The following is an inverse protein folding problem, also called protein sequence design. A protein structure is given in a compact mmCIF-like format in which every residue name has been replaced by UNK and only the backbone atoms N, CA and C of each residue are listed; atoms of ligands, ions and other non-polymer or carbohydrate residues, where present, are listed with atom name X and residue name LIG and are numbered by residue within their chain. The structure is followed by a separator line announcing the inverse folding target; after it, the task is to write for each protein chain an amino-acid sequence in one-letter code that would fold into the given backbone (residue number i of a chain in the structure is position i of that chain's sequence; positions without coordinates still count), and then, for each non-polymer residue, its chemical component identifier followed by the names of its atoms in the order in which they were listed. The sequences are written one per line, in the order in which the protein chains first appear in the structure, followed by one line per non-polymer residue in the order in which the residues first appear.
data_IF_147495511153
#
_entry.id   IF_147495511153
#
_cell.length_a   1.000
_cell.length_b   1.000
_cell.length_c   1.000
_cell.angle_alpha   90.00
_cell.angle_beta   90.00
_cell.angle_gamma   90.00
#
_symmetry.space_group_name_H-M   'P 1'
#
loop_
_entity.id
_entity.type
_entity.pdbx_description
1 polymer ?
#
# COMPACT_ATOMS: atom_id res chain seq x y z
N UNK A 1 0.44 21.19 23.21
CA UNK A 1 0.88 19.89 23.33
C UNK A 1 -0.40 18.76 22.15
N UNK A 2 -1.63 19.10 22.38
CA UNK A 2 -2.12 18.47 21.97
C UNK A 2 -2.26 18.30 20.35
N UNK A 3 -2.04 19.36 19.76
CA UNK A 3 -1.53 19.48 18.35
C UNK A 3 -0.80 18.59 17.33
N UNK A 4 0.38 18.84 18.13
CA UNK A 4 1.27 17.36 17.97
C UNK A 4 0.84 16.11 17.98
N UNK A 5 -0.06 16.26 18.70
CA UNK A 5 -0.45 14.49 19.30
C UNK A 5 -1.15 14.00 17.81
N UNK A 6 -2.31 15.03 17.47
CA UNK A 6 -3.21 14.81 17.02
C UNK A 6 -2.27 14.88 15.29
N UNK A 7 -1.77 15.96 15.29
CA UNK A 7 -0.88 15.74 14.02
C UNK A 7 -0.13 14.04 13.62
N UNK A 8 0.35 13.96 14.74
CA UNK A 8 0.98 12.60 14.89
C UNK A 8 -0.39 11.23 14.44
N UNK A 9 -1.23 11.36 14.88
CA UNK A 9 -2.29 10.10 14.38
C UNK A 9 -2.76 10.80 12.63
N UNK A 10 -3.10 11.71 12.37
CA UNK A 10 -2.94 12.01 11.07
C UNK A 10 -2.12 11.96 10.16
N UNK A 11 -0.93 11.81 10.19
CA UNK A 11 0.42 11.45 9.51
C UNK A 11 0.29 10.04 9.14
N UNK A 12 0.58 9.10 10.21
CA UNK A 12 -0.18 7.63 9.93
C UNK A 12 -0.93 7.82 9.01
N UNK A 13 -2.00 7.69 8.94
CA UNK A 13 -2.96 7.35 7.96
C UNK A 13 -2.64 8.19 6.29
N UNK A 14 -2.34 9.93 6.61
CA UNK A 14 -2.17 10.41 5.34
C UNK A 14 -0.73 9.95 4.65
N UNK A 15 -0.06 9.49 5.21
CA UNK A 15 1.64 9.14 4.46
C UNK A 15 0.95 7.54 3.93
N UNK A 16 0.31 6.86 4.56
CA UNK A 16 0.55 5.79 4.22
C UNK A 16 -1.09 5.62 2.85
N UNK A 17 -1.61 6.95 2.98
CA UNK A 17 -2.48 7.02 1.66
C UNK A 17 -1.80 7.44 0.58
N UNK A 18 -1.06 8.54 0.36
CA UNK A 18 -0.05 8.92 -0.07
C UNK A 18 0.79 7.37 -0.79
N UNK A 19 1.22 6.46 -0.02
CA UNK A 19 2.13 5.71 -0.51
C UNK A 19 1.27 4.55 -1.30
N UNK A 20 0.20 4.64 -0.87
CA UNK A 20 -0.84 3.69 -1.89
C UNK A 20 -1.64 4.24 -3.22
N UNK A 21 -1.92 5.63 -3.09
CA UNK A 21 -1.56 6.23 -4.31
C UNK A 21 -0.79 6.63 -5.36
N UNK A 22 0.31 6.49 -4.72
CA UNK A 22 1.30 6.24 -5.53
C UNK A 22 1.46 4.91 -6.36
N UNK A 23 1.54 3.37 -5.38
CA UNK A 23 1.50 2.23 -5.38
C UNK A 23 0.70 1.96 -6.71
N UNK A 24 -0.61 2.20 -6.31
CA UNK A 24 -2.09 2.26 -7.42
C UNK A 24 -1.38 2.71 -9.08
N UNK A 25 -0.86 3.89 -8.79
CA UNK A 25 -0.87 4.74 -9.75
C UNK A 25 0.70 3.93 -10.92
N UNK A 26 1.50 3.30 -10.03
CA UNK A 26 2.16 2.14 -10.76
C UNK A 26 1.92 1.03 -11.43
N UNK A 27 1.24 0.68 -10.61
CA UNK A 27 0.73 -1.07 -11.13
C UNK A 27 -0.54 -0.40 -12.17
N UNK A 28 -1.84 0.35 -11.96
CA UNK A 28 -2.72 0.59 -12.30
C UNK A 28 -2.22 0.86 -14.22
N UNK A 29 -1.47 1.93 -14.09
CA UNK A 29 -0.75 2.40 -15.52
C UNK A 29 -0.18 0.97 -16.13
N UNK A 30 0.81 0.00 -15.82
CA UNK A 30 0.99 -1.13 -15.93
C UNK A 30 -0.06 -1.91 -16.59
N UNK A 31 -1.58 -2.27 -15.37
CA UNK A 31 -2.50 -2.73 -16.04
C UNK A 31 -3.00 -2.24 -17.51
N UNK A 32 -3.16 -0.86 -17.62
CA UNK A 32 -3.62 -0.44 -18.57
C UNK A 32 -2.91 -0.91 -19.84
N UNK A 33 -1.84 -0.92 -20.00
CA UNK A 33 -0.89 -0.87 -20.74
C UNK A 33 -0.94 -2.61 -21.68
N UNK A 34 -1.58 -3.41 -20.33
CA UNK A 34 -1.60 -4.61 -20.39
C UNK A 34 -2.76 -5.26 -21.65
N UNK A 35 -4.00 -4.07 -21.02
CA UNK A 35 -5.22 -4.68 -21.45
C UNK A 35 -5.08 -4.35 -23.04
N UNK A 36 -4.41 -3.16 -23.15
CA UNK A 36 -4.47 -1.80 -24.66
C UNK A 36 -3.67 -3.22 -25.24
N UNK A 37 -2.12 -3.63 -24.48
CA UNK A 37 -2.13 -4.88 -25.98
C UNK A 37 -2.66 -5.84 -26.17
N UNK A 38 -3.64 -6.72 -24.88
CA UNK A 38 -4.44 -7.52 -25.19
C UNK A 38 -5.24 -7.23 -26.59
N UNK A 39 -5.96 -5.30 -26.25
CA UNK A 39 -7.47 -5.23 -27.08
C UNK A 39 -6.44 -4.98 -28.39
N UNK A 40 -5.32 -4.50 -28.92
CA UNK A 40 -4.23 -4.47 -30.29
C UNK A 40 -4.23 -6.01 -30.74
N UNK A 41 -3.94 -7.15 -29.95
CA UNK A 41 -3.68 -8.17 -30.19
C UNK A 41 -4.98 -9.15 -30.44
N UNK A 42 -5.99 -8.58 -30.74
CA UNK A 42 -7.46 -9.60 -30.42
C UNK A 42 -7.25 -10.75 -29.06
N UNK A 43 -6.59 -10.87 -28.15
CA UNK A 43 -6.54 -11.05 -27.13
C UNK A 43 -7.74 -10.48 -25.49
N UNK A 44 -8.44 -11.59 -24.60
CA UNK A 44 -8.67 -11.49 -23.46
C UNK A 44 -7.60 -10.38 -23.00
N UNK A 45 -8.40 -9.39 -22.53
CA UNK A 45 -8.09 -8.30 -21.30
C UNK A 45 -8.61 -8.97 -20.10
N UNK A 46 -7.68 -9.71 -19.21
CA UNK A 46 -7.59 -10.15 -18.06
C UNK A 46 -8.18 -9.85 -17.17
N UNK A 47 -9.12 -9.80 -16.32
CA UNK A 47 -9.87 -8.81 -15.62
C UNK A 47 -8.63 -9.03 -13.75
N UNK A 48 -7.97 -9.83 -13.95
CA UNK A 48 -7.39 -10.49 -12.82
C UNK A 48 -5.97 -9.60 -12.44
N UNK A 49 -5.58 -8.45 -13.61
CA UNK A 49 -4.51 -7.99 -13.76
C UNK A 49 -5.55 -6.77 -12.69
N UNK A 50 -6.56 -6.43 -12.40
CA UNK A 50 -7.06 -5.53 -11.21
C UNK A 50 -6.37 -5.96 -10.38
N UNK A 51 -6.27 -6.91 -9.34
CA UNK A 51 -5.41 -7.62 -8.51
C UNK A 51 -4.03 -6.93 -8.28
N UNK A 52 -3.07 -6.68 -9.07
CA UNK A 52 -2.23 -6.01 -8.77
C UNK A 52 -2.26 -4.56 -8.94
N UNK A 53 -3.48 -3.85 -9.70
CA UNK A 53 -3.23 -2.62 -9.58
C UNK A 53 -3.99 -2.40 -8.25
N UNK A 54 -5.05 -3.29 -7.38
CA UNK A 54 -5.74 -2.70 -6.07
C UNK A 54 -4.88 -3.10 -4.83
N UNK A 55 -3.71 -4.28 -5.38
CA UNK A 55 -2.55 -4.24 -4.07
C UNK A 55 -2.41 -3.25 -3.25
N UNK A 56 -2.06 -2.25 -3.30
CA UNK A 56 -1.20 -0.91 -2.93
C UNK A 56 -2.71 -0.26 -2.06
N UNK A 57 -4.07 -0.57 -2.23
CA UNK A 57 -4.40 -0.29 -1.72
C UNK A 57 -4.65 -0.49 0.52
N UNK A 58 -4.49 -1.82 0.49
CA UNK A 58 -4.05 -2.54 1.69
C UNK A 58 -3.56 -1.43 2.33
N UNK A 59 -2.42 -0.72 2.55
CA UNK A 59 -1.56 0.74 3.35
C UNK A 59 -2.58 1.94 3.71
N UNK A 60 -3.53 1.94 2.82
CA UNK A 60 -4.13 3.20 3.21
C UNK A 60 -5.11 2.73 4.84
N UNK A 61 -5.71 1.51 4.63
CA UNK A 61 -6.21 0.87 5.66
C UNK A 61 -5.68 0.32 6.72
N UNK A 62 -4.41 -0.06 6.11
CA UNK A 62 -3.66 -0.15 7.43
C UNK A 62 -3.27 1.10 8.21
N UNK A 63 -2.85 2.31 7.64
CA UNK A 63 -2.55 3.46 8.19
C UNK A 63 -3.90 4.44 8.47
N UNK A 64 -5.18 3.54 8.24
CA UNK A 64 -6.23 4.02 8.88
C UNK A 64 -7.00 3.64 10.58
N UNK A 65 -6.71 1.69 10.59
CA UNK A 65 -6.69 1.08 11.82
C UNK A 65 -5.94 1.59 12.74
N UNK A 66 -4.39 1.99 12.03
CA UNK A 66 -3.43 2.18 13.40
C UNK A 66 -3.70 3.59 13.73
N UNK A 67 -4.15 4.57 12.93
CA UNK A 67 -4.46 6.39 13.49
C UNK A 67 -5.45 5.96 14.65
N UNK A 68 -6.46 5.03 14.40
CA UNK A 68 -7.73 4.72 15.81
C UNK A 68 -6.99 4.13 17.00
N UNK A 69 -6.25 3.18 16.69
CA UNK A 69 -5.08 2.77 17.96
C UNK A 69 -4.39 3.66 18.37
N UNK A 70 -3.52 5.07 17.78
CA UNK A 70 -3.02 5.66 18.49
C UNK A 70 -3.34 7.16 18.91
N UNK A 71 -4.71 7.15 18.46
CA UNK A 71 -5.66 7.83 19.53
C UNK A 71 -6.31 7.29 20.47
N UNK A 72 -6.39 6.07 20.49
CA UNK A 72 -6.16 5.06 22.01
C UNK A 72 -5.70 5.77 23.17
N UNK A 73 -4.31 4.97 22.71
CA UNK A 73 -3.04 5.42 23.26
C UNK A 73 -2.78 6.95 23.83
N UNK A 74 -3.42 7.92 22.79
CA UNK A 74 -3.40 9.47 23.42
C UNK A 74 -4.56 9.61 24.29
N UNK A 75 -5.21 8.89 24.18
CA UNK A 75 -6.63 9.80 25.11
C UNK A 75 -6.43 8.93 26.42
N UNK A 76 -5.35 7.68 26.37
CA UNK A 76 -4.98 7.43 27.76
C UNK A 76 -3.67 7.96 28.43
N UNK A 77 -3.29 8.86 27.90
CA UNK A 77 -2.30 9.72 28.33
C UNK A 77 -1.01 9.69 27.53
N UNK A 78 -0.23 8.65 26.86
CA UNK A 78 0.87 7.97 26.10
C UNK A 78 1.25 9.57 25.98
N UNK A 79 2.74 9.77 25.77
CA UNK A 79 3.66 10.56 25.24
C UNK A 79 3.31 11.70 24.13
N UNK A 80 2.83 12.78 23.38
CA UNK A 80 3.08 13.04 22.43
C UNK A 80 3.43 13.34 21.28
N UNK A 81 5.25 13.66 21.62
CA UNK A 81 6.22 13.17 20.84
C UNK A 81 6.46 12.17 20.44
N UNK A 82 6.05 10.57 21.35
CA UNK A 82 6.02 9.65 20.53
C UNK A 82 5.25 9.26 19.69
N UNK A 83 3.79 9.57 19.98
CA UNK A 83 2.70 9.67 18.95
C UNK A 83 3.36 9.83 17.45
N UNK A 84 3.43 11.09 17.71
CA UNK A 84 4.32 12.05 16.53
C UNK A 84 5.64 10.95 15.90
N UNK A 85 6.34 10.67 16.41
CA UNK A 85 7.24 9.93 16.19
C UNK A 85 6.87 8.81 15.37
N UNK A 86 6.26 7.88 16.28
CA UNK A 86 5.74 6.66 15.35
C UNK A 86 4.85 6.93 14.18
N UNK A 87 3.84 7.96 14.66
CA UNK A 87 2.59 8.14 12.79
C UNK A 87 3.39 8.81 11.84
N UNK A 88 4.62 9.56 11.97
CA UNK A 88 5.69 9.57 10.67
C UNK A 88 6.07 8.67 10.20
N UNK A 89 6.89 7.74 11.19
CA UNK A 89 7.87 6.93 10.95
C UNK A 89 7.42 5.65 10.62
N UNK A 90 6.67 5.32 11.01
CA UNK A 90 5.28 4.03 10.78
C UNK A 90 5.04 4.56 9.14
N UNK A 91 3.51 5.63 9.13
CA UNK A 91 3.45 6.18 7.82
C UNK A 91 4.33 5.95 6.81
N UNK A 92 5.62 6.48 7.28
CA UNK A 92 7.10 6.32 5.85
C UNK A 92 7.05 5.06 5.96
N UNK A 93 7.16 3.98 6.58
CA UNK A 93 7.29 2.41 6.03
C UNK A 93 5.90 1.79 5.91
N UNK A 94 4.66 1.97 5.79
CA UNK A 94 3.63 1.91 5.19
C UNK A 94 3.85 2.16 3.75
N UNK A 95 4.16 3.34 3.57
CA UNK A 95 3.70 4.20 2.66
C UNK A 95 4.65 3.79 1.38
N UNK A 96 6.67 3.48 1.94
CA UNK A 96 7.46 2.36 1.06
C UNK A 96 6.88 1.62 0.93
N UNK A 97 6.20 0.55 1.69
CA UNK A 97 5.79 -0.90 1.49
C UNK A 97 4.63 -0.62 0.15
N UNK A 98 3.83 0.19 0.05
CA UNK A 98 2.56 0.23 -0.78
C UNK A 98 3.37 1.10 -2.12
N UNK A 99 4.19 1.77 -2.37
CA UNK A 99 5.05 1.95 -3.47
C UNK A 99 5.70 0.67 -4.18
N UNK A 100 6.41 -0.21 -3.40
CA UNK A 100 6.91 -1.09 -3.86
C UNK A 100 5.91 -2.13 -4.14
N UNK A 101 4.80 -2.30 -3.46
CA UNK A 101 4.22 -3.34 -3.56
C UNK A 101 3.96 -2.96 -5.43
N UNK A 102 3.16 -1.66 -5.19
CA UNK A 102 2.31 -1.41 -6.52
C UNK A 102 3.99 -1.48 -8.09
N UNK A 103 5.07 -1.31 -7.33
CA UNK A 103 6.37 -1.74 -8.64
C UNK A 103 6.20 -2.86 -9.29
N UNK A 104 5.87 -3.68 -7.92
CA UNK A 104 6.09 -5.36 -8.02
C UNK A 104 4.83 -5.90 -8.79
N UNK A 105 3.60 -5.15 -8.59
CA UNK A 105 2.59 -5.35 -8.97
C UNK A 105 2.33 -5.07 -10.54
N UNK A 106 2.78 -4.26 -10.72
CA UNK A 106 3.10 -3.41 -12.34
C UNK A 106 4.21 -4.46 -12.88
N UNK A 107 5.12 -4.91 -12.49
CA UNK A 107 5.54 -6.11 -13.18
C UNK A 107 4.96 -7.29 -13.36
N UNK A 108 4.58 -7.78 -12.07
CA UNK A 108 3.53 -8.83 -12.45
C UNK A 108 2.13 -8.36 -13.34
N UNK A 109 1.70 -7.53 -13.48
CA UNK A 109 0.95 -7.19 -14.68
C UNK A 109 1.47 -6.96 -16.15
N UNK A 110 2.19 -6.87 -16.30
CA UNK A 110 3.00 -6.63 -17.77
C UNK A 110 3.55 -8.01 -17.98
N UNK A 111 3.98 -8.30 -17.13
CA UNK A 111 4.24 -10.34 -17.27
C UNK A 111 3.03 -11.14 -17.64
N UNK A 112 2.25 -11.13 -17.13
CA UNK A 112 0.91 -11.66 -17.10
C UNK A 112 0.22 -11.26 -18.29
N UNK A 113 0.18 -10.15 -18.48
CA UNK A 113 -0.41 -9.36 -20.18
C UNK A 113 0.27 -9.82 -20.95
N UNK A 114 1.45 -10.24 -21.33
CA UNK A 114 2.22 -11.00 -22.31
C UNK A 114 1.94 -12.33 -22.52
N UNK A 115 2.15 -13.08 -21.55
CA UNK A 115 2.47 -14.22 -21.04
C UNK A 115 1.50 -15.07 -20.66
N UNK A 116 0.36 -14.75 -20.30
CA UNK A 116 -0.59 -15.23 -19.35
C UNK A 116 -0.31 -16.30 -18.82
N UNK A 117 0.94 -16.15 -18.19
CA UNK A 117 1.33 -17.29 -16.99
C UNK A 117 2.50 -16.54 -15.78
N UNK A 118 2.49 -16.88 -14.44
CA UNK A 118 2.95 -16.85 -13.75
C UNK A 118 2.30 -16.32 -12.35
N UNK A 119 1.01 -15.98 -12.64
CA UNK A 119 0.36 -15.11 -11.60
C UNK A 119 0.57 -14.90 -10.21
N UNK A 120 0.41 -16.94 -9.48
CA UNK A 120 0.83 -16.91 -8.25
C UNK A 120 2.25 -16.21 -7.93
N UNK A 121 3.31 -16.68 -8.77
CA UNK A 121 4.44 -16.09 -8.55
C UNK A 121 4.71 -14.78 -8.58
N UNK A 122 3.74 -14.24 -9.49
CA UNK A 122 4.02 -12.63 -9.21
C UNK A 122 3.44 -12.14 -8.19
N UNK A 123 2.09 -12.72 -7.61
CA UNK A 123 1.46 -12.20 -6.08
C UNK A 123 2.01 -12.61 -4.92
N UNK A 124 3.10 -13.80 -5.26
CA UNK A 124 4.05 -13.74 -3.60
C UNK A 124 4.88 -13.03 -3.85
N UNK A 125 5.59 -12.20 -4.97
CA UNK A 125 6.22 -11.22 -4.47
C UNK A 125 6.08 -9.57 -3.96
N UNK A 126 4.54 -9.65 -4.76
CA UNK A 126 3.24 -8.35 -4.12
C UNK A 126 2.98 -8.88 -2.47
N UNK A 127 3.07 -9.92 -2.08
CA UNK A 127 2.70 -10.48 -0.77
C UNK A 127 3.83 -10.09 -0.17
N UNK A 128 4.98 -10.17 -0.27
CA UNK A 128 6.51 -10.09 0.32
C UNK A 128 6.38 -8.10 0.52
N UNK A 129 6.19 -7.39 -0.38
CA UNK A 129 6.08 -6.04 0.07
C UNK A 129 5.10 -5.82 1.26
N UNK A 130 3.81 -6.61 1.20
CA UNK A 130 2.75 -6.14 2.11
C UNK A 130 2.80 -6.81 3.48
N UNK A 131 4.37 -7.56 3.51
CA UNK A 131 4.71 -7.66 4.90
C UNK A 131 5.38 -7.05 6.19
N UNK A 132 6.17 -5.90 5.18
CA UNK A 132 7.06 -4.95 5.98
C UNK A 132 5.19 -3.88 6.23
N UNK A 133 4.74 -3.68 5.98
CA UNK A 133 3.45 -2.60 6.18
C UNK A 133 3.04 -3.36 7.41
N UNK A 134 2.80 -4.77 7.16
CA UNK A 134 1.80 -5.61 8.83
C UNK A 134 2.89 -5.45 9.71
N UNK A 135 4.16 -5.90 9.65
CA UNK A 135 5.06 -6.06 10.95
C UNK A 135 5.13 -4.41 11.29
N UNK A 136 5.22 -3.50 10.57
CA UNK A 136 5.14 -2.44 10.91
C UNK A 136 3.80 -1.68 11.69
N UNK A 137 2.44 -1.73 10.88
CA UNK A 137 1.26 -1.85 12.10
C UNK A 137 1.13 -2.40 13.24
N UNK A 138 1.66 -4.02 12.83
CA UNK A 138 1.35 -4.92 14.31
C UNK A 138 2.07 -4.75 15.66
N UNK A 139 3.63 -4.44 15.05
CA UNK A 139 4.38 -4.07 16.45
C UNK A 139 3.74 -2.29 17.24
N UNK A 140 3.04 -1.41 16.18
CA UNK A 140 2.75 -0.20 16.79
C UNK A 140 0.66 -0.49 17.26
N UNK A 141 0.55 -1.05 17.40
CA UNK A 141 -0.82 -1.31 17.81
C UNK A 141 -0.64 -1.42 19.18
#
# INVERSE_FOLDING_TARGET
MEFLSWLGTACVFGISAIGSAIGIGAAGLAAIGAWKRGYLNNKPAPFILSVFAGAPLTQTLYGYLLMGALQEKLLAGANPGLILGTGVFTGLVIAASAIFQGKAGAAGADALGETGKGFANYLMVVGLCETVALFAMAFNF
#
